data_IF_935027331151
#
_entry.id   IF_935027331151
#
_cell.length_a   1.000
_cell.length_b   1.000
_cell.length_c   1.000
_cell.angle_alpha   90.00
_cell.angle_beta   90.00
_cell.angle_gamma   90.00
#
_symmetry.space_group_name_H-M   'P 1'
#
loop_
_entity.id
_entity.type
_entity.pdbx_description
1 polymer ?
#
# COMPACT_ATOMS: atom_id res chain seq x y z
N UNK A 1 -0.91 3.47 8.04
CA UNK A 1 -0.06 3.18 6.75
C UNK A 1 1.42 4.18 6.76
N UNK A 2 1.97 3.56 6.22
CA UNK A 2 3.21 4.02 5.65
C UNK A 2 3.15 4.46 4.61
N UNK A 3 4.25 5.24 3.88
CA UNK A 3 4.42 4.87 2.42
C UNK A 3 6.08 5.25 2.16
N UNK A 4 6.90 4.81 1.60
CA UNK A 4 8.24 5.40 1.12
C UNK A 4 8.06 5.92 -0.22
N UNK A 5 8.48 7.33 -0.52
CA UNK A 5 8.49 7.48 -1.90
C UNK A 5 9.37 8.37 -2.55
N UNK A 6 9.64 8.62 -3.75
CA UNK A 6 10.37 10.04 -4.01
C UNK A 6 10.06 11.00 -4.98
N UNK A 7 10.74 12.44 -4.77
CA UNK A 7 9.83 13.43 -5.57
C UNK A 7 11.41 14.39 -6.26
N UNK A 8 11.41 14.53 -7.36
CA UNK A 8 12.50 15.72 -8.14
C UNK A 8 12.53 16.86 -7.44
N UNK A 9 11.10 17.19 -7.14
CA UNK A 9 11.49 18.33 -6.47
C UNK A 9 12.12 18.41 -4.57
N UNK A 10 12.28 17.10 -4.24
CA UNK A 10 12.79 17.09 -2.63
C UNK A 10 14.63 16.26 -3.11
N UNK A 11 14.41 15.60 -3.71
CA UNK A 11 15.54 15.41 -4.03
C UNK A 11 16.77 15.77 -3.43
N UNK A 12 16.71 17.39 -3.99
CA UNK A 12 17.80 18.37 -4.15
C UNK A 12 18.08 18.64 -2.92
N UNK A 13 16.55 18.68 -1.62
CA UNK A 13 16.78 19.05 -0.54
C UNK A 13 16.97 17.75 0.28
N UNK A 14 16.90 16.40 -0.14
CA UNK A 14 17.47 15.33 0.90
C UNK A 14 18.68 15.25 0.66
N UNK A 15 19.58 15.90 -0.36
CA UNK A 15 21.09 15.11 -0.77
C UNK A 15 21.42 16.68 -0.33
N UNK A 16 21.07 17.86 0.17
CA UNK A 16 21.50 19.11 1.01
C UNK A 16 21.34 18.97 2.29
N UNK A 17 23.12 19.49 2.94
CA UNK A 17 22.87 19.60 4.18
C UNK A 17 21.54 20.09 5.32
N UNK A 18 20.20 20.43 4.81
CA UNK A 18 19.77 21.39 5.03
C UNK A 18 18.15 20.62 5.74
N UNK A 19 18.16 19.37 5.28
CA UNK A 19 17.18 18.20 5.05
C UNK A 19 15.74 18.85 4.83
N UNK A 20 14.49 18.36 5.21
CA UNK A 20 12.83 18.83 4.89
C UNK A 20 13.02 19.78 6.33
N UNK A 21 12.50 20.69 5.83
CA UNK A 21 11.85 22.48 6.43
C UNK A 21 10.28 22.15 6.60
N UNK A 22 10.02 22.56 7.60
CA UNK A 22 8.34 22.98 7.78
C UNK A 22 7.58 23.30 6.58
N UNK A 23 7.96 23.75 5.80
CA UNK A 23 6.92 24.27 4.49
C UNK A 23 7.41 22.96 3.36
N UNK A 24 8.49 22.05 3.65
CA UNK A 24 8.88 20.75 2.61
C UNK A 24 7.40 20.34 2.99
N UNK A 25 7.33 19.92 4.44
CA UNK A 25 6.23 18.91 4.96
C UNK A 25 5.19 19.03 4.58
N UNK A 26 4.69 20.24 4.61
CA UNK A 26 3.10 20.97 3.85
C UNK A 26 3.14 20.83 2.49
N UNK A 27 4.04 21.20 1.80
CA UNK A 27 4.20 20.79 0.71
C UNK A 27 3.69 19.29 0.10
N UNK A 28 4.60 18.22 1.11
CA UNK A 28 4.36 16.60 0.99
C UNK A 28 3.10 16.41 1.27
N UNK A 29 2.52 16.84 2.33
CA UNK A 29 1.21 16.70 2.96
C UNK A 29 0.31 16.84 2.04
N UNK A 30 0.31 18.33 1.76
CA UNK A 30 -0.76 18.89 0.10
C UNK A 30 -0.59 17.59 -1.29
N UNK A 31 0.71 17.25 -1.64
CA UNK A 31 0.63 16.54 -2.84
C UNK A 31 0.52 15.20 -2.47
N UNK A 32 0.75 14.13 -1.45
CA UNK A 32 -0.09 13.02 -0.72
C UNK A 32 -1.54 12.80 -1.32
N UNK A 33 -2.12 14.37 -0.53
CA UNK A 33 -3.94 14.28 -0.58
C UNK A 33 -4.33 13.12 0.33
N UNK A 34 -3.76 12.04 1.04
CA UNK A 34 -3.55 10.79 1.64
C UNK A 34 -4.35 10.91 3.09
N UNK A 35 -4.99 12.36 3.50
CA UNK A 35 -5.53 12.76 5.04
C UNK A 35 -4.76 12.89 5.82
N UNK A 36 -4.47 12.76 6.98
CA UNK A 36 -3.95 13.42 7.94
C UNK A 36 -2.69 12.81 7.60
N UNK A 37 -1.71 13.72 7.84
CA UNK A 37 0.19 13.08 8.05
C UNK A 37 0.70 13.48 9.05
N UNK A 38 0.81 11.56 10.03
CA UNK A 38 1.36 12.41 11.21
C UNK A 38 2.88 12.74 10.81
N UNK A 39 3.77 11.61 9.95
CA UNK A 39 5.18 12.06 9.95
C UNK A 39 5.01 12.56 8.80
N UNK A 40 6.67 13.13 8.37
CA UNK A 40 7.31 13.12 7.51
C UNK A 40 8.43 13.12 7.67
N UNK A 41 9.36 12.27 7.32
CA UNK A 41 11.20 12.15 7.47
C UNK A 41 12.00 11.62 6.23
N UNK A 42 12.91 11.96 5.98
CA UNK A 42 13.72 11.47 4.90
C UNK A 42 14.51 10.39 5.79
N UNK A 43 14.52 9.28 5.05
CA UNK A 43 15.07 8.12 5.28
C UNK A 43 15.90 7.34 4.47
N UNK A 44 17.47 6.70 5.11
CA UNK A 44 17.76 6.23 3.72
C UNK A 44 17.59 4.60 3.89
N UNK A 45 17.41 3.98 2.74
CA UNK A 45 16.70 2.45 2.92
C UNK A 45 17.88 1.57 2.05
N UNK A 46 18.68 2.43 1.34
CA UNK A 46 20.11 0.76 1.05
C UNK A 46 21.34 0.64 2.19
N UNK A 47 21.49 -0.53 2.07
CA UNK A 47 23.15 -1.04 2.47
C UNK A 47 24.10 -0.51 1.73
N UNK A 48 24.54 0.53 2.30
CA UNK A 48 25.98 1.38 1.29
C UNK A 48 25.52 2.84 0.84
N UNK A 49 25.55 3.41 -0.28
CA UNK A 49 24.86 4.56 -1.22
C UNK A 49 23.85 5.02 -0.20
N UNK A 50 24.19 6.24 -0.28
CA UNK A 50 22.46 7.40 0.34
C UNK A 50 21.86 7.07 -0.51
N UNK A 51 21.05 6.21 -0.64
CA UNK A 51 19.41 5.98 -1.33
C UNK A 51 18.64 6.40 -0.06
N UNK A 52 18.16 8.00 -0.21
CA UNK A 52 17.37 8.66 0.25
C UNK A 52 15.91 8.46 -0.03
N UNK A 53 15.47 8.56 1.04
CA UNK A 53 13.37 8.50 0.22
C UNK A 53 12.96 9.09 1.50
N UNK A 54 11.67 9.62 0.86
CA UNK A 54 10.64 10.42 2.27
C UNK A 54 9.79 9.32 2.73
N UNK A 55 10.03 9.13 3.98
CA UNK A 55 9.18 8.16 4.05
C UNK A 55 7.32 9.58 4.73
N UNK A 56 6.74 8.87 4.65
CA UNK A 56 5.18 9.86 5.18
C UNK A 56 4.57 8.58 6.54
N UNK A 57 4.30 8.57 7.55
CA UNK A 57 3.30 7.81 8.13
C UNK A 57 1.90 8.42 7.97
N UNK A 58 0.96 8.42 7.41
CA UNK A 58 -0.71 9.08 7.32
C UNK A 58 -1.49 7.91 7.95
N UNK A 59 -2.02 8.80 9.21
CA UNK A 59 -3.34 8.96 9.82
C UNK A 59 -4.22 8.87 8.75
N UNK A 60 -4.48 7.83 7.65
CA UNK A 60 -5.19 7.72 7.36
C UNK A 60 -6.55 6.99 7.93
N UNK A 61 -8.00 7.48 8.25
CA UNK A 61 -8.66 6.63 8.72
C UNK A 61 -8.83 5.10 8.81
N UNK A 62 -7.33 4.84 8.72
CA UNK A 62 -6.98 3.38 8.34
C UNK A 62 -6.55 2.46 9.59
N UNK A 63 -7.63 1.71 10.52
CA UNK A 63 -7.75 0.46 10.97
C UNK A 63 -8.15 0.03 9.73
N UNK A 64 -7.51 0.08 8.48
CA UNK A 64 -8.25 -0.60 6.88
C UNK A 64 -8.41 -2.24 7.80
N UNK A 65 -9.59 -2.67 7.51
CA UNK A 65 -10.00 -3.61 7.29
C UNK A 65 -9.12 -5.09 7.92
N UNK A 66 -9.48 -5.35 9.55
CA UNK A 66 -9.07 -6.57 9.81
C UNK A 66 -9.30 -7.10 9.37
N UNK A 67 -8.63 -8.30 9.50
CA UNK A 67 -9.57 -9.82 8.94
C UNK A 67 -10.74 -10.25 9.52
N UNK A 68 -11.42 -10.54 8.22
CA UNK A 68 -12.87 -10.72 9.10
C UNK A 68 -13.52 -9.49 9.06
N UNK A 69 -12.88 -8.23 9.14
CA UNK A 69 -13.93 -6.93 8.94
C UNK A 69 -14.70 -7.20 7.38
N UNK A 70 -16.31 -6.91 7.36
CA UNK A 70 -16.89 -6.16 5.82
C UNK A 70 -17.07 -5.27 6.25
N UNK A 71 -17.13 -4.36 4.89
CA UNK A 71 -17.25 -3.21 4.13
C UNK A 71 -18.36 -2.95 3.53
N UNK A 72 -19.01 -2.51 4.07
CA UNK A 72 -20.94 -2.38 2.54
C UNK A 72 -19.87 -0.75 2.78
N UNK A 73 -20.67 0.25 3.64
CA UNK A 73 -20.16 1.56 3.51
C UNK A 73 -18.83 2.15 3.58
N UNK A 74 -18.34 3.11 2.56
CA UNK A 74 -17.65 3.73 2.76
C UNK A 74 -16.82 2.94 1.46
N UNK A 75 -16.61 2.47 0.57
CA UNK A 75 -16.11 1.72 -0.13
C UNK A 75 -15.61 2.64 -1.21
N UNK A 76 -16.23 3.73 -1.94
CA UNK A 76 -15.85 4.77 -3.01
C UNK A 76 -14.56 5.18 -2.30
N UNK A 77 -14.85 5.79 -0.87
CA UNK A 77 -13.28 6.51 -0.49
C UNK A 77 -12.02 5.45 -0.04
N UNK A 78 -12.37 4.65 0.22
CA UNK A 78 -11.23 3.49 0.55
C UNK A 78 -10.66 3.50 -1.35
N UNK A 79 -11.53 3.02 -2.29
CA UNK A 79 -10.99 3.18 -3.60
C UNK A 79 -10.31 4.18 -4.21
N UNK A 80 -11.28 5.55 -3.50
CA UNK A 80 -10.14 6.99 -3.84
C UNK A 80 -8.79 7.20 -3.69
N UNK A 81 -8.95 6.49 -2.51
CA UNK A 81 -7.10 6.78 -1.47
C UNK A 81 -6.45 5.38 -2.59
N UNK A 82 -6.95 4.39 -2.92
CA UNK A 82 -6.27 3.53 -3.34
C UNK A 82 -5.45 4.01 -5.27
N UNK A 83 -7.00 4.67 -5.70
CA UNK A 83 -6.42 5.55 -7.12
C UNK A 83 -4.99 6.25 -6.79
N UNK A 84 -5.43 7.57 -5.77
CA UNK A 84 -4.33 8.43 -5.13
C UNK A 84 -3.20 7.62 -4.83
N UNK A 85 -3.20 5.76 -4.30
CA UNK A 85 -1.25 5.88 -4.59
C UNK A 85 -0.66 5.05 -5.58
N UNK A 86 -2.18 4.51 -6.23
CA UNK A 86 -1.49 3.94 -7.84
C UNK A 86 -1.08 5.29 -8.94
N UNK A 87 -2.00 6.42 -8.38
CA UNK A 87 -1.11 7.59 -8.84
C UNK A 87 0.27 8.05 -8.84
N UNK A 88 0.94 7.76 -7.76
CA UNK A 88 2.14 7.78 -6.97
C UNK A 88 2.90 7.03 -7.69
N UNK A 89 2.68 5.80 -8.18
CA UNK A 89 3.18 4.63 -9.03
C UNK A 89 3.22 5.08 -10.55
N UNK A 90 2.46 5.22 -10.92
CA UNK A 90 2.12 5.49 -12.33
C UNK A 90 3.07 6.59 -12.66
N UNK A 91 3.79 7.72 -11.40
CA UNK A 91 4.61 8.63 -11.70
C UNK A 91 6.04 7.97 -11.21
N UNK A 92 6.31 7.05 -11.21
CA UNK A 92 7.51 6.65 -10.23
C UNK A 92 8.20 7.46 -9.40
N UNK A 93 6.97 7.91 -8.57
CA UNK A 93 7.35 8.50 -7.39
C UNK A 93 7.13 7.66 -6.19
N UNK A 94 5.96 6.48 -5.98
CA UNK A 94 6.13 5.25 -5.08
C UNK A 94 7.20 4.42 -5.31
N UNK A 95 8.25 4.71 -4.34
CA UNK A 95 9.58 3.40 -4.06
C UNK A 95 8.53 2.24 -2.87
N UNK A 96 8.07 2.46 -1.43
CA UNK A 96 7.15 1.08 -1.15
C UNK A 96 5.89 1.67 -0.36
N UNK A 97 5.26 1.06 -0.38
CA UNK A 97 3.94 1.02 0.90
C UNK A 97 3.99 -0.11 1.69
N UNK A 98 3.56 0.09 2.77
CA UNK A 98 3.28 -1.30 3.99
C UNK A 98 2.27 -1.92 3.39
N UNK A 99 1.32 -3.29 4.27
CA UNK A 99 0.62 -4.10 4.34
C UNK A 99 -0.86 -3.07 4.21
N UNK A 100 -1.11 -1.33 4.74
CA UNK A 100 -2.54 -0.95 4.41
C UNK A 100 -2.38 -0.27 3.51
N UNK A 101 -1.59 0.11 2.62
CA UNK A 101 -1.19 0.67 1.79
C UNK A 101 -1.53 -0.43 0.22
N UNK A 102 -0.97 -1.79 0.48
CA UNK A 102 -1.35 -2.74 -0.42
C UNK A 102 -2.72 -3.54 -0.18
N UNK A 103 -3.62 -3.05 0.71
CA UNK A 103 -5.19 -3.26 1.03
C UNK A 103 -5.92 -2.29 -0.01
N UNK A 104 -4.92 -0.85 -0.27
CA UNK A 104 -5.69 -0.16 -0.72
C UNK A 104 -5.48 -0.19 -2.05
N UNK A 105 -4.24 -0.22 -2.64
CA UNK A 105 -4.24 -0.82 -3.74
C UNK A 105 -4.89 -2.26 -4.40
N UNK A 106 -5.14 -3.11 -3.53
CA UNK A 106 -5.92 -4.44 -3.83
C UNK A 106 -7.45 -3.66 -4.12
N UNK A 107 -8.13 -3.22 -3.57
CA UNK A 107 -9.19 -2.28 -3.19
C UNK A 107 -9.45 -1.84 -4.81
N UNK A 108 -8.83 -0.81 -4.69
CA UNK A 108 -8.38 -0.16 -6.48
C UNK A 108 -8.42 -1.20 -7.35
N UNK A 109 -7.57 -2.24 -7.43
CA UNK A 109 -7.54 -3.09 -8.34
C UNK A 109 -9.17 -4.00 -8.63
N UNK A 110 -9.30 -4.53 -7.82
CA UNK A 110 -10.74 -5.12 -7.90
C UNK A 110 -11.48 -4.31 -8.21
N UNK A 111 -11.74 -2.99 -7.41
CA UNK A 111 -12.79 -1.93 -8.59
C UNK A 111 -12.82 -1.66 -9.65
N UNK A 112 -11.64 -2.23 -10.18
CA UNK A 112 -10.90 -2.04 -11.44
C UNK A 112 -11.79 -3.69 -12.47
N UNK A 113 -11.99 -4.45 -11.96
CA UNK A 113 -12.59 -5.71 -12.14
C UNK A 113 -14.11 -5.71 -12.57
N UNK A 114 -14.48 -5.46 -11.01
CA UNK A 114 -16.42 -5.38 -10.89
C UNK A 114 -16.75 -4.06 -10.11
N UNK A 115 -17.91 -4.11 -10.12
CA UNK A 115 -18.73 -3.28 -9.20
C UNK A 115 -18.84 -3.67 -7.64
N UNK A 116 -18.13 -2.91 -6.91
CA UNK A 116 -17.91 -3.62 -5.49
C UNK A 116 -19.06 -2.74 -4.68
N UNK A 117 -20.03 -4.01 -3.89
CA UNK A 117 -21.10 -3.55 -3.04
C UNK A 117 -20.74 -3.86 -1.57
N UNK A 118 -19.94 -4.96 -1.58
CA UNK A 118 -19.12 -5.33 -0.26
C UNK A 118 -17.61 -5.95 -0.07
N UNK A 119 -17.26 -6.43 0.53
CA UNK A 119 -16.01 -6.35 0.39
C UNK A 119 -15.70 -6.95 2.01
N UNK A 120 -15.16 -8.36 2.12
CA UNK A 120 -14.90 -8.73 3.13
C UNK A 120 -13.08 -9.35 3.14
N UNK A 121 -11.99 -8.72 4.06
CA UNK A 121 -10.78 -9.38 4.02
C UNK A 121 -10.59 -10.64 4.53
N UNK A 122 -10.16 -11.52 3.83
CA UNK A 122 -10.34 -13.08 4.61
C UNK A 122 -9.24 -13.38 5.04
N UNK A 123 -8.27 -13.00 4.05
CA UNK A 123 -6.59 -13.34 4.62
C UNK A 123 -5.36 -12.34 4.18
N UNK A 124 -4.38 -12.51 4.91
CA UNK A 124 -3.51 -11.79 4.43
C UNK A 124 -2.32 -12.54 5.12
N UNK A 125 -1.03 -12.36 4.06
CA UNK A 125 0.02 -12.75 4.39
C UNK A 125 0.86 -11.58 4.29
N UNK A 126 2.29 -11.33 4.45
CA UNK A 126 3.27 -10.19 4.50
C UNK A 126 4.31 -11.84 3.65
N UNK A 127 5.15 -11.65 2.61
CA UNK A 127 5.89 -12.58 2.48
C UNK A 127 7.14 -11.42 2.96
N UNK A 128 8.40 -10.86 3.12
CA UNK A 128 9.49 -10.27 3.06
C UNK A 128 10.50 -10.79 2.28
N UNK A 129 10.80 -10.39 1.36
CA UNK A 129 11.82 -10.75 0.05
C UNK A 129 13.12 -10.28 0.80
N UNK A 130 13.35 -8.95 1.17
CA UNK A 130 14.61 -8.73 1.55
C UNK A 130 14.07 -7.83 3.50
N UNK A 131 15.04 -8.23 3.84
CA UNK A 131 14.95 -7.70 5.56
C UNK A 131 16.10 -6.66 5.69
N UNK A 132 16.18 -5.74 5.81
CA UNK A 132 17.05 -4.51 6.70
C UNK A 132 17.33 -4.62 7.13
N UNK A 133 16.55 -5.10 8.44
CA UNK A 133 16.78 -5.18 10.54
C UNK A 133 18.00 -5.67 10.67
N UNK A 134 18.54 -4.70 11.70
CA UNK A 134 20.03 -4.87 11.79
C UNK A 134 20.82 -4.60 11.34
N UNK A 135 20.87 -3.90 10.05
CA UNK A 135 22.13 -3.14 9.21
C UNK A 135 21.76 -1.95 9.89
N UNK A 136 21.09 -1.31 10.36
CA UNK A 136 20.78 -0.22 11.03
C UNK A 136 20.22 -0.05 12.32
N UNK A 137 20.56 0.76 13.37
CA UNK A 137 20.36 0.82 15.03
C UNK A 137 19.57 1.47 15.05
N UNK A 138 19.14 2.24 14.62
CA UNK A 138 17.67 3.32 14.84
C UNK A 138 16.44 2.40 13.99
N UNK A 139 16.02 1.57 13.72
CA UNK A 139 15.04 0.73 12.98
C UNK A 139 14.60 -0.12 13.72
N UNK A 140 12.79 -0.20 13.82
CA UNK A 140 12.23 -0.49 14.13
C UNK A 140 11.74 -2.13 13.75
N UNK A 141 11.52 -3.59 13.68
CA UNK A 141 11.47 -4.46 12.54
C UNK A 141 9.97 -4.06 11.85
N UNK A 142 9.58 -3.81 12.69
CA UNK A 142 7.50 -3.79 12.03
C UNK A 142 7.85 -2.25 11.40
N UNK A 143 8.66 -1.36 10.95
CA UNK A 143 8.35 0.20 10.57
C UNK A 143 8.75 -0.80 8.75
N UNK A 144 7.97 0.21 8.06
CA UNK A 144 8.33 -0.35 6.46
C UNK A 144 9.66 -0.36 6.18
N UNK A 145 10.46 1.12 6.87
CA UNK A 145 12.11 1.23 6.36
C UNK A 145 12.76 0.10 6.57
N UNK A 146 12.23 -1.00 7.68
CA UNK A 146 13.07 -2.06 7.70
C UNK A 146 12.98 -3.14 6.67
N UNK A 147 11.77 -3.28 6.13
CA UNK A 147 11.46 -4.68 5.42
C UNK A 147 10.90 -3.48 4.05
N UNK A 148 11.24 -2.57 2.94
CA UNK A 148 10.69 -1.70 1.90
C UNK A 148 10.50 -2.94 0.77
N UNK A 149 11.07 -3.95 0.50
CA UNK A 149 10.74 -4.79 -0.29
C UNK A 149 10.07 -6.39 0.36
N UNK A 150 8.68 -6.03 0.15
CA UNK A 150 7.92 -6.83 0.49
C UNK A 150 7.25 -7.33 -0.38
N UNK A 151 6.29 -8.34 -0.51
CA UNK A 151 5.15 -9.08 -1.27
C UNK A 151 4.07 -9.63 -0.01
N UNK A 152 2.66 -8.37 -0.51
CA UNK A 152 1.57 -9.11 0.05
C UNK A 152 0.92 -9.94 -0.70
N UNK A 153 -0.03 -11.06 -0.21
CA UNK A 153 -0.87 -12.10 -0.46
C UNK A 153 -2.35 -11.62 0.24
N UNK A 154 -3.12 -10.89 -0.46
CA UNK A 154 -3.91 -10.81 0.58
C UNK A 154 -5.80 -11.72 -0.34
N UNK A 155 -6.34 -12.35 0.31
CA UNK A 155 -7.89 -12.60 -0.07
C UNK A 155 -8.87 -11.78 0.59
N UNK A 156 -9.79 -11.37 -0.62
CA UNK A 156 -11.45 -11.04 -0.48
C UNK A 156 -12.21 -11.75 -0.84
N UNK A 157 -13.59 -11.82 0.03
CA UNK A 157 -14.63 -12.42 -0.73
C UNK A 157 -15.42 -10.82 -1.25
N UNK A 158 -16.12 -10.94 -2.11
CA UNK A 158 -16.50 -9.41 -2.86
C UNK A 158 -17.84 -10.02 -3.51
N UNK A 159 -18.96 -8.89 -3.04
CA UNK A 159 -20.47 -9.08 -3.73
C UNK A 159 -21.19 -10.24 -2.46
N UNK A 160 -20.32 -11.17 -1.70
CA UNK A 160 -20.84 -12.12 -1.27
C UNK A 160 -20.10 -13.29 -2.57
N UNK A 161 -19.86 -13.09 -3.06
CA UNK A 161 -20.46 -14.52 -4.44
C UNK A 161 -18.85 -14.65 -4.96
N UNK A 162 -18.02 -13.75 -4.89
CA UNK A 162 -16.22 -14.14 -5.39
C UNK A 162 -15.54 -14.42 -4.34
N UNK A 163 -14.58 -15.01 -4.39
CA UNK A 163 -13.69 -15.09 -3.60
C UNK A 163 -12.11 -15.08 -4.44
N UNK A 164 -11.63 -14.31 -4.11
CA UNK A 164 -10.45 -13.12 -4.65
C UNK A 164 -9.27 -13.37 -3.82
N UNK A 165 -7.54 -14.13 -4.82
CA UNK A 165 -6.34 -14.00 -4.54
C UNK A 165 -5.67 -13.19 -4.93
N UNK A 166 -5.10 -12.33 -4.27
CA UNK A 166 -4.27 -10.61 -5.26
C UNK A 166 -3.15 -11.01 -4.80
N UNK A 167 -2.20 -10.43 -5.18
CA UNK A 167 -0.59 -10.52 -4.83
C UNK A 167 -0.53 -9.03 -5.10
N UNK A 168 0.25 -8.56 -4.29
CA UNK A 168 0.80 -7.04 -4.12
C UNK A 168 2.30 -6.85 -4.10
N UNK A 169 2.98 -6.37 -4.97
CA UNK A 169 4.39 -6.26 -4.45
C UNK A 169 4.55 -4.96 -3.69
N UNK A 170 5.40 -4.18 -2.86
CA UNK A 170 5.19 -2.78 -1.97
C UNK A 170 5.66 -1.68 -2.66
N UNK A 171 6.53 -2.33 -3.47
CA UNK A 171 6.26 -1.06 -5.15
C UNK A 171 5.12 -1.07 -5.27
N UNK A 172 4.00 -1.23 -5.61
CA UNK A 172 2.67 -0.89 -5.98
C UNK A 172 1.99 -1.79 -7.31
N UNK A 173 3.09 -2.95 -7.37
CA UNK A 173 2.71 -4.12 -8.95
C UNK A 173 1.37 -4.70 -8.11
N UNK A 174 -0.07 -4.74 -8.35
CA UNK A 174 -0.90 -5.77 -8.31
C UNK A 174 -1.07 -6.73 -9.38
N UNK A 175 -1.44 -8.06 -8.81
CA UNK A 175 -2.02 -9.21 -10.01
C UNK A 175 -3.37 -9.64 -9.19
N UNK A 176 -3.71 -10.09 -10.23
CA UNK A 176 -4.75 -11.42 -9.77
C UNK A 176 -4.30 -12.74 -9.58
N UNK A 177 -4.19 -13.07 -8.21
CA UNK A 177 -3.63 -14.87 -8.72
C UNK A 177 -4.47 -15.97 -9.11
N UNK A 178 -5.66 -15.48 -8.67
CA UNK A 178 -6.73 -16.30 -8.33
C UNK A 178 -7.89 -15.94 -8.20
N UNK A 179 -9.42 -16.08 -9.27
CA UNK A 179 -10.93 -15.99 -8.78
C UNK A 179 -11.83 -16.70 -8.40
N UNK A 180 -12.08 -17.33 -7.77
CA UNK A 180 -13.31 -18.66 -7.70
C UNK A 180 -15.20 -17.84 -6.69
N UNK A 181 -15.79 -18.97 -7.49
CA UNK A 181 -16.95 -18.76 -6.88
C UNK A 181 -17.03 -18.91 -5.15
N UNK A 182 -17.67 -18.15 -4.86
CA UNK A 182 -17.85 -18.10 -3.02
C UNK A 182 -19.00 -18.42 -3.00
N UNK A 183 -19.00 -19.72 -1.81
CA UNK A 183 -20.26 -20.34 -1.21
C UNK A 183 -20.68 -21.62 -2.21
N UNK A 184 -20.07 -21.89 -3.53
CA UNK A 184 -20.56 -22.97 -3.86
C UNK A 184 -20.60 -24.32 -3.12
N UNK A 185 -21.50 -24.61 -3.45
CA UNK A 185 -21.11 -26.62 -2.24
C UNK A 185 -20.90 -27.44 -3.37
N UNK A 186 -20.88 -27.15 -4.60
CA UNK A 186 -20.45 -28.28 -5.65
C UNK A 186 -19.09 -28.24 -5.80
N UNK A 187 -18.30 -27.40 -4.88
CA UNK A 187 -16.42 -26.91 -5.20
C UNK A 187 -16.39 -26.00 -5.65
N UNK A 188 -14.97 -25.92 -6.28
CA UNK A 188 -13.84 -24.88 -6.20
C UNK A 188 -14.10 -24.76 -8.11
N UNK A 189 -14.98 -23.55 -8.32
CA UNK A 189 -15.38 -22.97 -9.57
C UNK A 189 -14.21 -22.05 -9.57
N UNK A 190 -13.30 -21.99 -10.42
CA UNK A 190 -12.39 -21.08 -10.77
C UNK A 190 -13.21 -20.02 -12.32
N UNK A 191 -13.40 -18.69 -11.76
CA UNK A 191 -13.19 -17.56 -12.76
C UNK A 191 -12.12 -16.72 -13.07
N UNK A 192 -12.49 -15.99 -14.16
CA UNK A 192 -11.56 -15.51 -15.22
C UNK A 192 -12.67 -13.45 -15.25
N UNK A 193 -11.99 -12.93 -14.46
CA UNK A 193 -12.62 -11.68 -14.72
C UNK A 193 -11.87 -11.12 -15.67
N UNK A 194 -13.11 -10.36 -16.07
CA UNK A 194 -12.93 -9.51 -17.31
C UNK A 194 -12.42 -8.56 -16.86
N UNK A 195 -10.85 -7.67 -17.72
CA UNK A 195 -10.58 -6.13 -17.00
C UNK A 195 -11.43 -5.31 -17.99
#
# INVERSE_FOLDING_TARGET
MEILFVNEKFDDVIHSDGGLSEQNRKEIEELLGLGSVEKVKEVNIGPGADLFVILASINAIVNVFLIGDRLVKGIDGWIEIGKKIKSLWKTERLVSVDKDGASLLAIEYLASLENITSLEKVNEQEINIVKLNGLFNDRQPNELISKPHGYFVQSYVVNDEKFYIIGIKSSGEVNLIKCFEYGNPYGLTELKPEK
#
